data_IF_562445484266
#
_entry.id   IF_562445484266
#
_cell.length_a   1.000
_cell.length_b   1.000
_cell.length_c   1.000
_cell.angle_alpha   90.00
_cell.angle_beta   90.00
_cell.angle_gamma   90.00
#
_symmetry.space_group_name_H-M   'P 1'
#
loop_
_entity.id
_entity.type
_entity.pdbx_description
1 polymer ?
#
# COMPACT_ATOMS: atom_id res chain seq x y z
N UNK A 1 -2.63 7.89 20.08
CA UNK A 1 -2.39 7.22 18.44
C UNK A 1 -2.13 8.19 16.93
N UNK A 2 -1.11 8.67 16.50
CA UNK A 2 -1.37 9.75 15.28
C UNK A 2 -1.82 9.38 14.04
N UNK A 3 -2.81 10.15 13.58
CA UNK A 3 -3.87 10.53 12.85
C UNK A 3 -3.59 10.31 11.27
N UNK A 4 -3.82 8.92 11.16
CA UNK A 4 -3.73 8.85 9.50
C UNK A 4 -4.16 9.38 8.99
N UNK A 5 -3.20 10.37 8.26
CA UNK A 5 -2.95 11.17 7.32
C UNK A 5 -3.94 10.90 5.74
N UNK A 6 -4.95 11.59 5.80
CA UNK A 6 -5.52 11.03 4.40
C UNK A 6 -4.88 12.33 3.02
N UNK A 7 -4.71 11.88 1.96
CA UNK A 7 -3.97 12.31 0.80
C UNK A 7 -4.88 12.20 -0.55
N UNK A 8 -4.61 12.72 -1.30
CA UNK A 8 -5.22 12.88 -3.27
C UNK A 8 -4.07 12.69 -3.75
N UNK A 9 -4.71 12.17 -5.11
CA UNK A 9 -3.43 11.84 -6.48
C UNK A 9 -4.54 11.61 -7.36
N UNK A 10 -4.07 12.16 -8.09
CA UNK A 10 -4.86 11.99 -9.72
C UNK A 10 -3.97 11.18 -10.86
N UNK A 11 -4.86 9.89 -10.95
CA UNK A 11 -4.31 8.92 -11.92
C UNK A 11 -4.72 8.74 -12.87
N UNK A 12 -4.49 9.21 -14.26
CA UNK A 12 -5.22 8.59 -15.65
C UNK A 12 -6.43 9.78 -15.71
N UNK A 13 -6.50 10.83 -15.08
CA UNK A 13 -7.46 11.56 -15.57
C UNK A 13 -8.39 11.35 -14.45
N UNK A 14 -8.43 10.53 -13.12
CA UNK A 14 -9.23 10.18 -12.22
C UNK A 14 -8.92 10.71 -11.10
N UNK A 15 -9.39 11.30 -9.68
CA UNK A 15 -9.17 11.37 -8.60
C UNK A 15 -9.01 9.92 -7.60
N UNK A 16 -8.05 10.22 -6.39
CA UNK A 16 -8.28 9.24 -5.63
C UNK A 16 -7.69 9.56 -4.33
N UNK A 17 -8.43 9.52 -3.38
CA UNK A 17 -7.97 9.49 -1.82
C UNK A 17 -7.07 8.20 -1.44
N UNK A 18 -6.09 8.58 -0.61
CA UNK A 18 -5.13 7.23 -0.12
C UNK A 18 -4.77 7.90 0.99
N UNK A 19 -4.25 6.41 1.99
CA UNK A 19 -4.12 6.81 2.87
C UNK A 19 -3.29 5.44 3.58
N UNK A 20 -2.08 5.86 4.52
CA UNK A 20 -1.29 4.77 4.74
C UNK A 20 -1.17 4.48 6.42
N UNK A 21 -1.83 2.79 6.53
CA UNK A 21 -1.97 2.72 8.04
C UNK A 21 -0.95 1.29 8.18
N UNK A 22 -0.32 1.67 9.68
CA UNK A 22 0.36 0.42 10.40
C UNK A 22 -0.31 -1.02 10.23
N UNK A 23 0.16 -2.16 9.96
CA UNK A 23 -0.51 -3.17 10.48
C UNK A 23 0.27 -4.18 11.55
N UNK A 24 1.36 -4.39 11.20
CA UNK A 24 2.23 -5.27 11.87
C UNK A 24 3.90 -4.34 11.36
N UNK A 25 5.36 -4.77 12.48
CA UNK A 25 6.14 -4.11 12.35
C UNK A 25 6.62 -4.00 10.48
N UNK A 26 6.72 -5.10 10.20
CA UNK A 26 7.07 -5.52 8.59
C UNK A 26 6.51 -5.02 7.59
N UNK A 27 4.87 -4.68 7.64
CA UNK A 27 4.36 -4.44 6.51
C UNK A 27 3.59 -3.20 7.23
N UNK A 28 2.78 -1.90 5.45
CA UNK A 28 1.80 -1.09 6.35
C UNK A 28 0.70 -1.49 4.93
N UNK A 29 -0.54 -1.33 5.22
CA UNK A 29 -1.22 -1.29 4.16
C UNK A 29 -1.76 0.11 3.90
N UNK A 30 -1.73 0.29 2.28
CA UNK A 30 -2.16 0.83 1.78
C UNK A 30 -3.14 1.35 1.27
N UNK A 31 -4.39 2.15 1.67
CA UNK A 31 -5.65 2.47 0.92
C UNK A 31 -5.87 3.47 0.31
N UNK A 32 -6.89 3.09 -0.90
CA UNK A 32 -6.99 3.92 -2.13
C UNK A 32 -8.77 3.75 -2.22
N UNK A 33 -8.67 4.42 -2.42
CA UNK A 33 -10.38 4.77 -3.06
C UNK A 33 -10.29 5.57 -3.99
N UNK A 34 -12.09 5.92 -4.67
CA UNK A 34 -12.28 7.32 -5.39
C UNK A 34 -12.92 8.07 -5.28
N UNK A 35 -12.88 9.33 -5.54
CA UNK A 35 -13.75 10.66 -5.32
C UNK A 35 -13.76 11.46 -6.31
N UNK A 36 -15.47 11.90 -5.96
CA UNK A 36 -16.44 11.42 -4.91
C UNK A 36 -16.36 10.25 -4.49
N UNK A 37 -16.12 9.23 -4.55
CA UNK A 37 -16.94 7.71 -4.08
C UNK A 37 -16.57 7.07 -2.84
N UNK A 38 -18.25 7.20 -2.61
CA UNK A 38 -18.92 6.78 -1.28
C UNK A 38 -18.16 5.49 -0.64
N UNK A 39 -18.30 5.24 0.85
CA UNK A 39 -17.42 4.60 1.66
C UNK A 39 -17.40 3.06 1.64
N UNK A 40 -17.27 2.26 0.34
CA UNK A 40 -17.73 1.24 -0.01
C UNK A 40 -16.65 0.65 -0.50
N UNK A 41 -15.98 1.15 -1.80
CA UNK A 41 -15.01 0.80 -2.82
C UNK A 41 -13.74 0.89 -2.30
N UNK A 42 -12.73 0.01 -1.94
CA UNK A 42 -11.64 0.43 -1.95
C UNK A 42 -10.59 -0.91 -2.02
N UNK A 43 -9.01 -0.14 -2.47
CA UNK A 43 -7.93 -0.86 -2.90
C UNK A 43 -7.15 -1.14 -1.06
N UNK A 44 -6.75 -1.91 -0.95
CA UNK A 44 -6.12 -2.16 -0.16
C UNK A 44 -5.02 -3.28 -0.37
N UNK A 45 -3.66 -2.62 -0.06
CA UNK A 45 -2.29 -2.82 -0.56
C UNK A 45 -1.88 -3.25 0.31
N UNK A 46 -1.08 -4.33 1.22
CA UNK A 46 -0.60 -4.96 1.81
C UNK A 46 1.09 -4.39 1.24
N UNK A 47 2.19 -3.20 1.75
CA UNK A 47 3.72 -3.25 1.43
C UNK A 47 4.11 -3.95 2.59
N UNK A 48 5.43 -4.47 2.00
CA UNK A 48 6.20 -4.69 3.27
C UNK A 48 6.92 -3.18 3.18
N UNK A 49 7.54 -2.77 4.64
CA UNK A 49 7.97 -1.84 4.98
C UNK A 49 8.35 -2.23 6.39
N UNK A 50 9.87 -2.26 6.73
CA UNK A 50 10.35 -2.95 7.76
C UNK A 50 10.56 -1.27 8.68
N UNK A 51 9.82 -1.17 10.04
CA UNK A 51 9.63 -0.15 10.89
C UNK A 51 11.07 0.02 11.18
N UNK A 52 11.84 1.38 10.56
CA UNK A 52 13.31 1.48 11.29
C UNK A 52 13.53 2.03 12.62
N UNK A 53 12.13 2.68 13.52
CA UNK A 53 12.59 2.51 14.78
C UNK A 53 12.55 1.25 15.81
N UNK A 54 11.46 0.26 15.32
CA UNK A 54 11.72 -1.13 15.37
C UNK A 54 13.01 -1.75 15.13
N UNK A 55 13.22 -1.72 13.64
CA UNK A 55 14.56 -2.46 13.68
C UNK A 55 15.70 -1.56 13.81
N UNK A 56 15.70 -0.74 14.34
CA UNK A 56 17.39 0.12 14.54
C UNK A 56 18.70 -0.31 14.62
N UNK A 57 18.88 -1.03 16.01
CA UNK A 57 19.77 -1.96 16.18
C UNK A 57 20.43 -2.80 15.26
N UNK A 58 19.74 -3.58 14.74
CA UNK A 58 19.87 -4.78 13.55
C UNK A 58 19.99 -4.21 12.26
N UNK A 59 19.51 -2.62 11.66
CA UNK A 59 19.59 -1.78 10.88
C UNK A 59 21.13 -1.39 11.02
N UNK A 60 21.62 -0.69 11.83
CA UNK A 60 22.89 0.44 11.74
C UNK A 60 24.03 -1.10 12.64
N UNK A 61 23.95 -1.89 12.43
CA UNK A 61 24.92 -3.29 12.78
C UNK A 61 25.45 -4.36 11.38
N UNK A 62 23.98 -4.19 10.70
CA UNK A 62 24.47 -4.77 9.52
C UNK A 62 24.90 -3.87 8.16
N UNK A 63 25.96 -4.65 7.60
CA UNK A 63 26.55 -3.71 6.39
C UNK A 63 25.97 -2.94 5.37
N UNK A 64 26.44 -1.96 5.44
CA UNK A 64 25.35 -0.81 4.78
C UNK A 64 24.58 -1.17 3.38
N UNK A 65 25.83 -1.47 2.88
CA UNK A 65 25.49 -2.42 1.21
C UNK A 65 24.57 -3.93 1.04
N UNK A 66 24.48 -4.24 2.44
CA UNK A 66 23.18 -5.53 2.50
C UNK A 66 21.94 -5.26 3.32
N UNK A 67 21.75 -4.05 4.07
CA UNK A 67 20.74 -3.37 4.58
C UNK A 67 19.24 -3.58 3.59
N UNK A 68 19.28 -3.16 2.43
CA UNK A 68 18.59 -3.46 1.35
C UNK A 68 17.98 -4.69 0.95
N UNK A 69 18.89 -5.65 1.28
CA UNK A 69 18.74 -7.39 0.90
C UNK A 69 17.59 -7.69 2.21
N UNK A 70 17.73 -7.24 3.23
CA UNK A 70 17.11 -7.64 4.23
C UNK A 70 16.23 -7.17 5.25
N UNK A 71 16.11 -5.61 4.67
CA UNK A 71 14.94 -4.92 5.23
C UNK A 71 14.37 -4.32 3.92
N UNK A 72 12.86 -4.10 4.14
CA UNK A 72 12.53 -3.30 2.82
C UNK A 72 11.95 -1.68 3.82
N UNK A 73 13.28 -1.42 3.21
CA UNK A 73 13.27 0.05 4.57
C UNK A 73 12.43 1.12 3.21
N UNK A 74 11.72 0.91 2.11
CA UNK A 74 11.30 2.09 1.33
C UNK A 74 10.27 2.67 1.28
N UNK A 75 10.00 3.78 2.32
CA UNK A 75 8.65 4.06 2.46
C UNK A 75 8.36 4.41 1.01
N UNK A 76 6.81 4.01 1.21
CA UNK A 76 5.49 4.60 0.51
C UNK A 76 5.46 6.11 -0.01
N UNK A 77 5.68 5.97 -1.68
CA UNK A 77 5.76 7.15 -2.52
C UNK A 77 4.63 7.69 -3.47
N UNK A 78 4.41 8.96 -3.41
CA UNK A 78 3.28 8.91 -4.80
C UNK A 78 3.48 8.43 -6.34
N UNK A 79 4.82 8.10 -6.73
CA UNK A 79 4.69 7.04 -7.38
C UNK A 79 4.26 6.05 -7.78
N UNK A 80 4.62 5.02 -6.29
CA UNK A 80 4.34 4.16 -6.02
C UNK A 80 2.61 3.97 -6.07
N UNK A 81 1.91 4.43 -5.20
CA UNK A 81 0.63 5.00 -5.09
C UNK A 81 -0.16 5.08 -7.04
N UNK A 82 0.43 5.67 -7.78
CA UNK A 82 -0.16 5.50 -8.73
C UNK A 82 0.27 4.24 -10.23
N UNK A 83 1.13 3.93 -9.93
CA UNK A 83 1.88 2.39 -10.29
C UNK A 83 0.71 1.29 -9.57
N UNK A 84 0.38 1.47 -8.65
CA UNK A 84 -0.59 0.39 -8.04
C UNK A 84 -1.86 0.53 -8.79
N UNK A 85 -2.32 2.13 -8.38
CA UNK A 85 -4.03 2.32 -9.30
C UNK A 85 -3.79 1.64 -10.72
N UNK A 86 -2.92 1.83 -11.13
CA UNK A 86 -2.75 1.19 -12.52
C UNK A 86 -2.23 0.07 -12.64
N UNK A 87 -1.91 -0.97 -11.59
CA UNK A 87 -1.97 -2.38 -11.88
C UNK A 87 -3.39 -2.83 -11.64
N UNK A 88 -3.83 -2.19 -10.39
CA UNK A 88 -5.41 -3.03 -9.62
C UNK A 88 -6.07 -2.79 -10.65
N UNK A 89 -6.17 -1.39 -12.14
CA UNK A 89 -7.39 -1.49 -13.20
C UNK A 89 -6.99 -2.01 -13.78
N UNK A 90 -5.78 -2.08 -14.36
CA UNK A 90 -5.26 -3.26 -15.61
C UNK A 90 -5.76 -5.17 -14.75
N UNK A 91 -5.64 -5.46 -13.67
CA UNK A 91 -6.03 -6.45 -13.11
C UNK A 91 -7.52 -6.58 -12.96
N UNK A 92 -8.82 -5.65 -13.40
CA UNK A 92 -10.32 -5.59 -13.82
C UNK A 92 -10.38 -5.36 -11.71
N UNK A 93 -9.90 -4.38 -11.38
CA UNK A 93 -10.16 -3.54 -10.28
C UNK A 93 -11.36 -2.18 -10.98
N UNK A 94 -12.35 -2.88 -10.78
CA UNK A 94 -13.72 -1.74 -11.61
C UNK A 94 -14.38 -1.12 -9.68
N UNK A 95 -14.24 0.29 -9.88
CA UNK A 95 -14.56 1.26 -8.68
C UNK A 95 -15.80 0.69 -8.71
N UNK A 96 -16.77 0.82 -9.52
CA UNK A 96 -18.24 1.00 -9.22
C UNK A 96 -18.84 -0.60 -8.90
N UNK A 97 -17.80 -1.46 -8.92
CA UNK A 97 -18.33 -2.63 -8.67
C UNK A 97 -18.81 -3.22 -6.89
N UNK A 98 -18.34 -2.15 -6.18
CA UNK A 98 -18.68 -2.47 -4.48
C UNK A 98 -17.80 -3.40 -3.86
N UNK A 99 -17.05 -3.95 -4.30
CA UNK A 99 -16.25 -5.16 -3.72
C UNK A 99 -14.61 -4.56 -3.51
N UNK A 100 -14.44 -4.52 -2.30
CA UNK A 100 -12.93 -4.34 -1.85
C UNK A 100 -11.44 -4.97 -2.41
N UNK A 101 -10.76 -5.06 -3.27
CA UNK A 101 -9.69 -5.82 -3.56
C UNK A 101 -8.42 -5.60 -2.28
N UNK A 102 -8.23 -6.66 -2.30
CA UNK A 102 -6.70 -6.72 -1.20
C UNK A 102 -5.06 -7.50 -1.95
N UNK A 103 -4.54 -6.64 -2.30
CA UNK A 103 -3.40 -7.11 -2.97
C UNK A 103 -2.07 -7.46 -2.03
N UNK A 104 -0.83 -8.07 -2.22
CA UNK A 104 0.56 -7.92 -1.28
C UNK A 104 1.52 -7.74 -2.44
N UNK A 105 1.70 -6.45 -2.23
CA UNK A 105 3.22 -5.86 -3.09
C UNK A 105 4.63 -6.81 -2.33
N UNK A 106 5.21 -7.56 -2.96
CA UNK A 106 6.49 -8.32 -2.36
C UNK A 106 7.37 -7.44 -3.58
N UNK A 107 8.50 -7.15 -2.66
CA UNK A 107 9.66 -6.57 -3.81
C UNK A 107 9.02 -6.22 -5.15
N UNK A 108 8.36 -5.68 -5.60
CA UNK A 108 7.74 -5.33 -6.84
C UNK A 108 6.81 -5.85 -7.77
N UNK A 109 6.40 -7.26 -6.79
CA UNK A 109 5.06 -8.02 -7.34
C UNK A 109 3.58 -7.70 -6.85
N UNK A 110 2.86 -8.01 -7.56
CA UNK A 110 1.66 -7.46 -7.13
C UNK A 110 1.08 -9.21 -7.02
N UNK A 111 0.20 -9.39 -6.23
CA UNK A 111 -0.19 -10.83 -6.43
C UNK A 111 -1.77 -10.21 -5.42
N UNK A 112 -2.77 -11.25 -6.11
CA UNK A 112 -3.76 -10.87 -5.48
C UNK A 112 -4.05 -11.92 -3.96
N UNK A 113 -4.19 -11.43 -3.12
CA UNK A 113 -5.17 -12.35 -1.81
C UNK A 113 -6.40 -13.09 -2.14
N UNK A 114 -6.18 -14.29 -2.22
CA UNK A 114 -7.52 -15.04 -2.61
C UNK A 114 -8.67 -15.19 -1.40
N UNK A 115 -9.61 -14.97 -1.30
CA UNK A 115 -10.93 -14.85 -0.69
C UNK A 115 -11.29 -14.30 0.38
N UNK A 116 -11.35 -13.09 0.62
CA UNK A 116 -11.88 -12.22 1.95
C UNK A 116 -12.75 -11.63 1.33
N UNK A 117 -14.63 -11.78 2.07
CA UNK A 117 -15.36 -10.96 1.88
C UNK A 117 -14.84 -9.67 2.52
N UNK A 118 -15.00 -8.63 2.35
CA UNK A 118 -14.98 -7.51 3.00
C UNK A 118 -15.77 -7.35 4.53
N UNK A 119 -15.65 -7.53 5.65
CA UNK A 119 -16.65 -7.87 6.56
C UNK A 119 -16.44 -6.12 7.38
#
# INVERSE_FOLDING_TARGET
MARTRKRTIHVDGVEYGWAVRRTDPGHVALRIWPVPGRSGCRLEVQVAFDDPWLNFGPIITAPAERVAEVFALTPVTPQQVAELIRAALASGWRVDDGESLRFVRDRGRLEPVPGHPAG
#
